data_IF_257496907318
#
_entry.id   IF_257496907318
#
_cell.length_a   1.000
_cell.length_b   1.000
_cell.length_c   1.000
_cell.angle_alpha   90.00
_cell.angle_beta   90.00
_cell.angle_gamma   90.00
#
_symmetry.space_group_name_H-M   'P 1'
#
loop_
_entity.id
_entity.type
_entity.pdbx_description
1 polymer ?
#
# COMPACT_ATOMS: atom_id res chain seq x y z
N UNK A 1 -1.80 -10.69 -6.12
CA UNK A 1 -3.07 -10.34 -5.54
C UNK A 1 -2.34 -8.75 -4.56
N UNK A 2 -1.26 -8.82 -3.68
CA UNK A 2 -0.96 -7.66 -3.50
C UNK A 2 -0.61 -6.40 -4.36
N UNK A 3 0.16 -7.22 -5.55
CA UNK A 3 0.62 -6.85 -6.92
C UNK A 3 -0.33 -5.98 -6.97
N UNK A 4 -2.22 -6.55 -7.81
CA UNK A 4 -2.82 -6.25 -8.14
C UNK A 4 -3.26 -4.76 -7.08
N UNK A 5 -3.42 -4.99 -6.23
CA UNK A 5 -3.78 -3.86 -5.32
C UNK A 5 -2.96 -2.70 -5.13
N UNK A 6 -1.37 -2.84 -5.15
CA UNK A 6 -0.88 -1.72 -5.51
C UNK A 6 -1.20 -1.24 -6.61
N UNK A 7 -0.65 -2.08 -7.33
CA UNK A 7 -1.64 -1.62 -9.14
C UNK A 7 -2.78 -0.48 -9.25
N UNK A 8 -3.53 -1.02 -8.87
CA UNK A 8 -5.11 -0.12 -8.55
C UNK A 8 -5.03 0.87 -7.83
N UNK A 9 -4.04 1.17 -6.63
CA UNK A 9 -3.95 2.24 -5.67
C UNK A 9 -3.14 2.89 -6.98
N UNK A 10 -1.65 2.66 -7.42
CA UNK A 10 -0.91 3.73 -8.29
C UNK A 10 -1.66 4.15 -9.62
N UNK A 11 -2.62 3.60 -9.82
CA UNK A 11 -3.69 3.67 -11.28
C UNK A 11 -4.28 5.11 -10.47
N UNK A 12 -4.96 4.55 -9.58
CA UNK A 12 -5.81 5.54 -8.77
C UNK A 12 -5.38 7.25 -8.37
N UNK A 13 -4.05 6.99 -7.72
CA UNK A 13 -3.33 8.28 -7.34
C UNK A 13 -2.63 8.76 -8.86
N UNK A 14 -2.60 8.11 -9.69
CA UNK A 14 -2.23 8.78 -11.16
C UNK A 14 -0.62 9.44 -11.11
N UNK A 15 -0.84 10.74 -11.38
CA UNK A 15 0.41 11.74 -11.38
C UNK A 15 0.73 12.65 -9.93
N UNK A 16 -0.36 12.16 -9.13
CA UNK A 16 -0.61 13.32 -8.11
C UNK A 16 -0.15 12.61 -6.67
N UNK A 17 0.44 11.13 -6.53
CA UNK A 17 0.80 10.44 -5.66
C UNK A 17 1.43 9.22 -6.33
N UNK A 18 2.38 8.40 -5.00
CA UNK A 18 2.79 7.43 -5.62
C UNK A 18 2.61 6.44 -4.25
N UNK A 19 2.85 4.83 -5.01
CA UNK A 19 2.50 3.57 -3.77
C UNK A 19 4.13 2.96 -4.37
N UNK A 20 4.67 2.61 -3.01
CA UNK A 20 5.52 1.42 -2.68
C UNK A 20 5.54 0.49 -1.76
N UNK A 21 5.03 -1.00 -2.16
CA UNK A 21 5.45 -1.92 -1.24
C UNK A 21 6.52 -3.07 -1.16
N UNK A 22 7.58 -2.56 0.11
CA UNK A 22 8.29 -3.63 -0.30
C UNK A 22 8.33 -4.72 1.13
N UNK A 23 9.47 -5.62 1.25
CA UNK A 23 9.83 -6.40 2.37
C UNK A 23 10.65 -5.94 3.23
N UNK A 24 10.93 -5.64 4.62
CA UNK A 24 12.14 -5.19 4.76
C UNK A 24 12.74 -6.66 5.19
N UNK A 25 14.34 -6.02 4.87
CA UNK A 25 15.59 -7.03 4.62
C UNK A 25 15.93 -6.86 5.90
N UNK A 26 15.98 -6.57 7.22
CA UNK A 26 16.12 -6.13 8.41
C UNK A 26 15.24 -6.66 9.61
N UNK A 27 13.97 -6.80 9.02
CA UNK A 27 13.12 -6.99 10.05
C UNK A 27 12.23 -7.91 9.20
N UNK A 28 10.97 -8.47 10.52
CA UNK A 28 10.15 -9.52 9.77
C UNK A 28 8.53 -8.49 9.36
N UNK A 29 8.80 -7.68 8.69
CA UNK A 29 7.81 -6.28 8.33
C UNK A 29 7.87 -6.00 7.09
N UNK A 30 6.60 -5.90 6.59
CA UNK A 30 6.23 -5.99 5.37
C UNK A 30 5.82 -3.67 4.97
N UNK A 31 6.80 -2.93 4.32
CA UNK A 31 6.50 -1.64 4.20
C UNK A 31 5.78 -1.26 3.32
N UNK A 32 4.94 -0.47 3.21
CA UNK A 32 3.62 0.09 3.36
C UNK A 32 3.88 1.75 3.01
N UNK A 33 4.24 2.36 1.60
CA UNK A 33 4.34 3.78 0.99
C UNK A 33 3.31 4.24 0.67
N UNK A 34 2.60 5.09 0.92
CA UNK A 34 1.51 5.73 0.11
C UNK A 34 1.82 7.52 0.49
N UNK A 35 1.68 7.94 -1.09
CA UNK A 35 2.09 9.53 -1.32
C UNK A 35 0.75 10.26 -1.66
N UNK A 36 -0.34 11.26 -1.44
CA UNK A 36 -1.24 11.61 -2.38
C UNK A 36 -1.57 13.31 -1.77
N UNK A 37 -1.98 13.69 -2.17
CA UNK A 37 -2.39 15.36 -2.21
C UNK A 37 -2.91 15.84 -0.94
N UNK A 38 -3.74 14.54 -0.12
CA UNK A 38 -4.44 14.80 0.88
C UNK A 38 -4.10 13.90 2.24
N UNK A 39 -4.51 13.97 3.22
CA UNK A 39 -4.28 12.85 4.19
C UNK A 39 -5.12 11.80 4.01
N UNK A 40 -6.66 11.98 3.67
CA UNK A 40 -7.46 11.16 3.67
C UNK A 40 -7.58 9.88 2.74
N UNK A 41 -7.08 10.70 1.98
CA UNK A 41 -7.27 9.80 0.32
C UNK A 41 -5.50 8.89 0.46
N UNK A 42 -4.63 9.37 0.92
CA UNK A 42 -3.28 8.47 1.94
C UNK A 42 -3.46 7.64 2.90
N UNK A 43 -4.63 8.06 3.56
CA UNK A 43 -5.00 6.99 4.72
C UNK A 43 -5.86 6.26 4.26
N UNK A 44 -6.92 6.12 3.48
CA UNK A 44 -8.00 5.12 2.90
C UNK A 44 -6.87 4.11 1.91
N UNK A 45 -5.81 4.86 0.81
CA UNK A 45 -5.28 4.05 0.02
C UNK A 45 -4.35 2.71 0.86
N UNK A 46 -3.32 3.63 1.82
CA UNK A 46 -2.33 2.75 2.53
C UNK A 46 -3.24 1.74 2.85
N UNK A 47 -4.74 1.93 3.80
CA UNK A 47 -5.72 0.82 4.69
C UNK A 47 -5.92 -0.04 3.76
N UNK A 48 -6.30 0.58 2.30
CA UNK A 48 -6.72 -1.14 1.44
C UNK A 48 -5.82 -1.60 1.06
N UNK A 49 -4.12 -1.37 1.04
CA UNK A 49 -3.67 -2.52 0.82
C UNK A 49 -3.10 -3.17 1.91
N UNK A 50 -3.63 -2.68 3.02
CA UNK A 50 -2.65 -3.15 4.19
C UNK A 50 -3.86 -4.07 4.58
N UNK A 51 -4.93 -4.10 4.56
CA UNK A 51 -5.90 -5.08 4.48
C UNK A 51 -6.05 -6.38 3.30
N UNK A 52 -5.57 -6.31 2.45
CA UNK A 52 -5.16 -6.84 1.11
C UNK A 52 -3.79 -7.79 1.45
N UNK A 53 -2.79 -7.06 2.13
CA UNK A 53 -2.03 -8.17 2.85
C UNK A 53 -2.33 -8.95 4.02
N UNK A 54 -3.62 -8.36 4.66
CA UNK A 54 -3.40 -8.92 6.20
C UNK A 54 -4.24 -10.36 5.65
N UNK A 55 -5.39 -10.07 4.82
CA UNK A 55 -6.28 -11.39 4.30
C UNK A 55 -5.38 -12.21 3.61
N UNK A 56 -4.57 -11.70 3.45
CA UNK A 56 -3.24 -13.22 2.58
C UNK A 56 -2.43 -13.53 3.64
N UNK A 57 -2.62 -13.43 4.71
CA UNK A 57 -1.78 -13.86 5.66
C UNK A 57 -0.42 -13.77 5.74
N UNK A 58 0.20 -12.29 4.98
CA UNK A 58 1.34 -12.17 5.19
C UNK A 58 1.48 -10.52 6.53
N UNK A 59 0.79 -10.30 7.24
CA UNK A 59 0.49 -9.88 8.41
C UNK A 59 -0.28 -10.33 9.46
N UNK A 60 -0.47 -10.12 10.64
CA UNK A 60 -1.21 -9.83 11.69
C UNK A 60 -1.36 -8.88 11.97
#
# INVERSE_FOLDING_TARGET
AVQAAVKAVAEALGDTGRILVRESGTEPVVRVMVEAPDHDTCQKYASQVVEVIKSKGYAV
#
